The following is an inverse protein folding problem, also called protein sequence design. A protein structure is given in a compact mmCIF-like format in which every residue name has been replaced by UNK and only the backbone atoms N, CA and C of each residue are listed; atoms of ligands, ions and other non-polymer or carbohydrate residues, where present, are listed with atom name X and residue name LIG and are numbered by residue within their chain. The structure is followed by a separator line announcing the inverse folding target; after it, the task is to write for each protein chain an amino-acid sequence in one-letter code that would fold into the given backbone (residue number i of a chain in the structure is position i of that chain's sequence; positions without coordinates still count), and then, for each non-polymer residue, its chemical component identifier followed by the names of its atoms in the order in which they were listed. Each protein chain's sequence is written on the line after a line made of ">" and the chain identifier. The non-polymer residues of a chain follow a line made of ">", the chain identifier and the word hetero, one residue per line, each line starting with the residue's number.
data_IF_202902974483
#
_entry.id   IF_202902974483
#
_cell.length_a   1.000
_cell.length_b   1.000
_cell.length_c   1.000
_cell.angle_alpha   90.00
_cell.angle_beta   90.00
_cell.angle_gamma   90.00
#
_symmetry.space_group_name_H-M   'P 1'
#
loop_
_entity.id
_entity.type
_entity.pdbx_description
1 polymer ?
#
# COMPACT_ATOMS: atom_id res chain seq x y z
N UNK A 1 -23.01 -41.40 12.20
CA UNK A 1 -21.53 -40.74 11.09
C UNK A 1 -22.60 -39.32 10.53
N UNK A 2 -21.79 -38.33 10.11
CA UNK A 2 -22.29 -37.35 9.50
C UNK A 2 -22.41 -37.78 8.27
N UNK A 3 -23.20 -37.76 6.94
CA UNK A 3 -22.74 -38.06 5.64
C UNK A 3 -22.32 -37.00 5.26
N UNK A 4 -20.93 -37.77 4.56
CA UNK A 4 -20.14 -36.63 3.40
C UNK A 4 -20.90 -36.03 2.59
N UNK A 5 -19.99 -34.74 2.50
CA UNK A 5 -20.27 -34.17 1.11
C UNK A 5 -19.75 -34.86 -0.28
N UNK A 6 -20.61 -35.06 -1.09
CA UNK A 6 -19.85 -35.86 -2.04
C UNK A 6 -20.04 -34.95 -3.36
N UNK A 7 -19.08 -34.38 -4.19
CA UNK A 7 -18.43 -33.43 -4.95
C UNK A 7 -18.53 -34.34 -6.27
N UNK A 8 -19.53 -34.06 -7.44
CA UNK A 8 -19.68 -34.34 -8.41
C UNK A 8 -19.10 -33.59 -9.79
N UNK A 9 -18.78 -34.07 -10.74
CA UNK A 9 -18.57 -33.56 -12.15
C UNK A 9 -19.57 -33.13 -12.76
N UNK A 10 -20.68 -32.05 -13.17
CA UNK A 10 -21.43 -31.62 -13.48
C UNK A 10 -21.31 -30.94 -15.20
N UNK A 11 -20.49 -31.66 -16.42
CA UNK A 11 -20.03 -31.30 -16.84
C UNK A 11 -21.18 -30.18 -18.21
N UNK A 12 -22.20 -30.52 -18.12
CA UNK A 12 -23.30 -29.34 -18.49
C UNK A 12 -23.54 -28.34 -18.24
N UNK A 13 -23.62 -28.14 -16.87
CA UNK A 13 -23.14 -27.04 -16.07
C UNK A 13 -22.43 -26.53 -16.07
N UNK A 14 -21.14 -26.81 -16.27
CA UNK A 14 -19.71 -26.51 -16.41
C UNK A 14 -19.48 -26.40 -14.57
N UNK A 15 -19.62 -26.93 -13.89
CA UNK A 15 -19.92 -26.79 -12.40
C UNK A 15 -19.33 -28.03 -11.27
N UNK A 16 -19.22 -27.85 -10.62
CA UNK A 16 -18.58 -29.06 -9.53
C UNK A 16 -19.81 -29.15 -8.42
N UNK A 17 -20.70 -30.24 -8.59
CA UNK A 17 -22.13 -30.01 -7.99
C UNK A 17 -22.18 -30.88 -6.93
N UNK A 18 -22.11 -30.34 -5.93
CA UNK A 18 -22.33 -31.21 -3.94
C UNK A 18 -23.49 -31.77 -3.94
N UNK A 19 -23.81 -33.09 -4.32
CA UNK A 19 -25.05 -33.62 -4.67
C UNK A 19 -25.33 -34.28 -2.79
N UNK A 20 -26.57 -33.42 -2.45
CA UNK A 20 -27.27 -34.07 -0.83
C UNK A 20 -26.52 -33.45 -0.18
N UNK A 21 -25.96 -32.67 -0.15
CA UNK A 21 -25.01 -32.00 1.34
C UNK A 21 -25.70 -31.74 2.24
N UNK A 22 -25.59 -32.48 3.85
CA UNK A 22 -26.29 -31.99 5.21
C UNK A 22 -26.73 -30.63 4.84
N UNK A 23 -28.00 -30.44 5.47
CA UNK A 23 -28.36 -28.55 5.35
C UNK A 23 -27.47 -27.98 6.88
N UNK A 24 -26.83 -29.14 7.58
CA UNK A 24 -26.02 -28.04 8.39
C UNK A 24 -24.69 -27.31 7.84
N UNK A 25 -24.29 -27.82 6.75
CA UNK A 25 -23.81 -27.06 5.97
C UNK A 25 -24.07 -25.80 5.25
N UNK A 26 -25.26 -25.44 5.21
CA UNK A 26 -26.25 -23.99 4.79
C UNK A 26 -25.68 -22.94 4.70
N UNK A 27 -25.33 -22.55 5.96
CA UNK A 27 -24.63 -21.29 6.60
C UNK A 27 -23.03 -21.53 6.15
N UNK A 28 -22.35 -22.36 5.75
CA UNK A 28 -21.41 -22.41 5.51
C UNK A 28 -21.50 -22.12 3.57
N UNK A 29 -22.16 -23.20 2.96
CA UNK A 29 -22.07 -22.89 1.80
C UNK A 29 -22.64 -21.41 1.32
N UNK A 30 -23.27 -20.64 1.68
CA UNK A 30 -23.56 -19.73 1.47
C UNK A 30 -22.75 -18.49 1.40
N UNK A 31 -21.50 -18.60 2.32
CA UNK A 31 -20.31 -18.14 2.51
C UNK A 31 -19.38 -17.78 1.59
N UNK A 32 -19.16 -19.01 0.77
CA UNK A 32 -18.23 -19.19 -0.16
C UNK A 32 -18.61 -18.78 -1.23
N UNK A 33 -17.20 -18.17 -1.52
CA UNK A 33 -17.42 -17.37 -2.69
C UNK A 33 -17.83 -18.20 -4.20
N UNK A 34 -19.06 -17.92 -5.07
CA UNK A 34 -19.26 -18.69 -6.51
C UNK A 34 -20.08 -19.94 -6.24
N UNK A 35 -20.46 -20.29 -4.54
CA UNK A 35 -21.24 -21.43 -4.79
C UNK A 35 -22.76 -21.03 -4.42
N UNK A 36 -23.11 -21.45 -5.43
CA UNK A 36 -25.00 -21.23 -5.65
C UNK A 36 -26.36 -22.45 -5.30
N UNK A 37 -27.01 -21.97 -4.55
CA UNK A 37 -28.23 -23.06 -4.56
C UNK A 37 -28.44 -23.62 -5.86
N UNK A 38 -28.68 -24.69 -6.23
CA UNK A 38 -28.95 -25.82 -7.66
C UNK A 38 -31.02 -25.45 -7.07
N UNK A 39 -31.47 -24.35 -8.12
CA UNK A 39 -33.00 -24.43 -7.85
C UNK A 39 -33.70 -25.40 -8.64
N UNK A 40 -33.03 -26.50 -9.65
CA UNK A 40 -33.68 -27.52 -10.30
C UNK A 40 -33.90 -28.87 -9.81
N UNK A 41 -32.76 -28.50 -8.93
CA UNK A 41 -32.37 -30.06 -8.10
C UNK A 41 -32.97 -30.46 -6.61
N UNK A 42 -33.32 -28.84 -6.26
CA UNK A 42 -33.90 -28.61 -4.60
C UNK A 42 -33.08 -29.17 -3.58
N UNK A 43 -32.01 -30.31 -4.02
CA UNK A 43 -31.10 -30.10 -2.71
C UNK A 43 -29.76 -29.95 -2.62
N UNK A 44 -29.36 -29.97 -4.18
CA UNK A 44 -27.86 -29.36 -4.48
C UNK A 44 -27.20 -28.03 -3.96
N UNK A 45 -25.75 -28.30 -4.17
CA UNK A 45 -25.09 -26.60 -4.78
C UNK A 45 -24.15 -26.40 -5.54
N UNK A 46 -23.81 -25.89 -6.71
CA UNK A 46 -22.77 -25.88 -7.54
C UNK A 46 -21.98 -24.63 -7.40
N UNK A 47 -20.82 -25.16 -7.74
CA UNK A 47 -19.76 -24.04 -7.66
C UNK A 47 -19.23 -24.05 -9.04
N UNK A 48 -18.44 -23.61 -9.72
CA UNK A 48 -17.74 -22.89 -11.16
C UNK A 48 -17.02 -24.39 -10.76
N UNK A 49 -16.86 -25.06 -12.05
CA UNK A 49 -15.84 -26.12 -12.68
C UNK A 49 -14.25 -25.52 -12.58
N UNK A 50 -13.82 -25.32 -11.65
CA UNK A 50 -12.55 -24.86 -11.32
C UNK A 50 -11.32 -25.14 -10.80
N UNK A 51 -10.27 -25.64 -10.73
CA UNK A 51 -9.01 -26.32 -9.82
C UNK A 51 -9.53 -25.09 -8.46
N UNK A 52 -9.61 -23.57 -8.75
CA UNK A 52 -9.61 -23.04 -7.48
C UNK A 52 -10.43 -23.25 -6.94
N UNK A 53 -12.43 -23.64 -6.92
CA UNK A 53 -13.14 -24.35 -6.12
C UNK A 53 -13.00 -25.45 -5.53
N UNK A 54 -12.41 -26.58 -6.38
CA UNK A 54 -12.10 -27.62 -5.49
C UNK A 54 -11.17 -27.49 -4.11
N UNK A 55 -9.73 -26.66 -4.69
CA UNK A 55 -9.47 -26.10 -3.37
C UNK A 55 -9.86 -25.69 -2.26
N UNK A 56 -10.84 -24.69 -2.56
CA UNK A 56 -11.73 -23.74 -1.71
C UNK A 56 -12.61 -24.92 -1.36
N UNK A 57 -13.00 -25.71 -1.83
CA UNK A 57 -14.25 -26.90 -1.25
C UNK A 57 -13.39 -27.91 -0.23
N UNK A 58 -12.51 -28.34 -0.69
CA UNK A 58 -11.54 -29.32 0.30
C UNK A 58 -10.90 -28.58 1.63
N UNK A 59 -10.61 -26.99 1.12
CA UNK A 59 -10.05 -26.59 2.29
C UNK A 59 -10.88 -26.76 2.92
N UNK A 60 -12.07 -26.18 2.76
CA UNK A 60 -13.58 -25.70 3.82
C UNK A 60 -13.78 -27.00 4.32
N UNK A 61 -14.12 -28.07 3.71
CA UNK A 61 -14.74 -29.33 4.26
C UNK A 61 -13.83 -30.21 4.72
N UNK A 62 -12.02 -30.30 4.37
CA UNK A 62 -11.35 -31.38 4.67
C UNK A 62 -11.93 -32.47 4.28
N UNK A 63 -11.72 -33.71 5.45
CA UNK A 63 -12.24 -35.15 5.13
C UNK A 63 -13.80 -35.75 5.06
N UNK A 64 -14.73 -34.30 5.14
CA UNK A 64 -15.60 -34.48 5.20
C UNK A 64 -16.15 -34.50 3.42
N UNK A 65 -15.62 -33.90 2.85
CA UNK A 65 -15.67 -34.02 1.41
C UNK A 65 -15.05 -34.84 0.73
N UNK A 66 -15.90 -35.65 -0.50
CA UNK A 66 -15.11 -36.40 -1.07
C UNK A 66 -15.75 -35.91 -2.49
N UNK A 67 -14.60 -36.69 -3.59
CA UNK A 67 -14.72 -36.64 -4.83
C UNK A 67 -15.51 -37.80 -5.36
N UNK A 68 -16.42 -37.47 -6.25
CA UNK A 68 -16.65 -38.82 -7.51
C UNK A 68 -15.39 -39.13 -7.86
N UNK A 69 -15.37 -40.72 -8.37
CA UNK A 69 -13.99 -40.84 -9.78
C UNK A 69 -14.11 -39.86 -10.67
N UNK A 70 -15.10 -39.39 -11.53
CA UNK A 70 -14.93 -38.47 -12.78
C UNK A 70 -14.60 -37.36 -12.00
N UNK A 71 -15.12 -36.79 -10.86
CA UNK A 71 -14.62 -35.26 -10.62
C UNK A 71 -12.85 -35.44 -10.26
N UNK A 72 -12.45 -36.27 -9.98
CA UNK A 72 -10.97 -36.64 -9.40
C UNK A 72 -10.16 -37.10 -10.69
N UNK A 73 -11.08 -37.72 -11.50
CA UNK A 73 -10.13 -38.03 -12.91
C UNK A 73 -10.11 -36.55 -13.64
N UNK A 74 -10.75 -35.53 -13.65
CA UNK A 74 -10.70 -34.34 -14.17
C UNK A 74 -10.22 -33.98 -13.55
N UNK A 75 -9.96 -33.32 -11.62
CA UNK A 75 -8.92 -32.74 -11.57
C UNK A 75 -7.47 -33.05 -11.75
N UNK A 76 -7.03 -34.41 -11.84
CA UNK A 76 -5.89 -34.87 -12.09
C UNK A 76 -5.18 -34.45 -13.64
N UNK A 77 -6.50 -34.64 -14.46
CA UNK A 77 -5.96 -34.44 -15.70
C UNK A 77 -5.15 -32.86 -15.67
N UNK A 78 -6.24 -32.14 -15.54
CA UNK A 78 -6.13 -30.41 -14.94
C UNK A 78 -4.64 -30.26 -14.87
N UNK A 79 -4.70 -31.07 -13.35
CA UNK A 79 -3.32 -31.11 -12.78
C UNK A 79 -2.05 -31.31 -13.82
N UNK A 80 -2.33 -32.62 -14.30
CA UNK A 80 -1.16 -33.15 -15.24
C UNK A 80 -0.83 -31.83 -16.35
N UNK A 81 -2.06 -31.44 -17.42
CA UNK A 81 -2.05 -31.01 -18.40
C UNK A 81 -2.07 -29.32 -18.11
N UNK A 82 -2.09 -28.74 -16.85
CA UNK A 82 -2.20 -27.03 -17.21
C UNK A 82 -1.64 -26.56 -15.78
N UNK A 83 -1.78 -27.32 -14.63
CA UNK A 83 -1.50 -26.88 -13.05
C UNK A 83 0.08 -26.93 -13.32
N UNK A 84 0.12 -28.45 -13.12
CA UNK A 84 1.66 -28.37 -12.64
C UNK A 84 2.44 -28.00 -14.12
N UNK A 85 2.29 -28.24 -15.37
CA UNK A 85 3.06 -27.45 -16.12
C UNK A 85 2.78 -25.92 -16.32
N UNK A 86 1.94 -25.07 -15.37
CA UNK A 86 1.60 -23.44 -15.22
C UNK A 86 2.73 -23.28 -14.14
N UNK A 87 2.73 -24.64 -13.22
CA UNK A 87 3.52 -23.85 -11.87
C UNK A 87 5.16 -24.09 -12.15
N UNK A 88 5.66 -25.10 -13.40
CA UNK A 88 7.22 -24.86 -13.92
C UNK A 88 7.48 -24.00 -14.91
N UNK A 89 6.69 -23.31 -15.41
CA UNK A 89 6.46 -22.16 -16.32
C UNK A 89 6.82 -20.56 -15.79
N UNK A 90 6.25 -21.05 -14.62
CA UNK A 90 5.81 -19.68 -13.18
C UNK A 90 7.22 -19.54 -12.91
N UNK A 91 7.81 -20.46 -12.63
CA UNK A 91 9.23 -20.93 -11.70
C UNK A 91 10.86 -20.74 -13.17
N UNK A 92 10.04 -21.13 -14.18
CA UNK A 92 11.11 -21.27 -15.29
C UNK A 92 11.80 -19.93 -15.31
N UNK A 93 13.19 -19.54 -15.95
CA UNK A 93 14.00 -18.36 -15.98
C UNK A 93 14.02 -18.24 -17.21
N UNK A 94 13.77 -19.27 -18.62
CA UNK A 94 13.58 -19.51 -19.93
C UNK A 94 12.73 -20.02 -20.41
N UNK A 95 11.86 -19.93 -21.61
CA UNK A 95 11.53 -20.72 -22.11
C UNK A 95 11.06 -20.89 -24.20
N UNK A 96 11.21 -21.59 -24.64
CA UNK A 96 11.14 -21.37 -26.13
C UNK A 96 10.16 -21.62 -26.60
N UNK A 97 9.76 -20.15 -27.35
CA UNK A 97 8.40 -19.77 -27.92
C UNK A 97 8.50 -20.31 -29.53
N UNK A 98 7.81 -20.99 -30.21
CA UNK A 98 7.79 -21.16 -31.53
C UNK A 98 7.49 -20.47 -32.55
N UNK A 99 7.85 -19.15 -32.55
CA UNK A 99 8.04 -18.04 -33.24
C UNK A 99 9.29 -17.34 -33.14
N UNK A 100 9.74 -16.65 -33.91
CA UNK A 100 11.44 -15.83 -33.99
C UNK A 100 10.25 -14.69 -33.98
N UNK A 101 9.13 -14.56 -33.63
CA UNK A 101 8.06 -13.10 -33.78
C UNK A 101 8.71 -12.24 -32.26
N UNK A 102 8.54 -13.10 -31.29
CA UNK A 102 9.77 -13.15 -29.68
C UNK A 102 10.42 -12.74 -29.23
N UNK A 103 11.61 -13.15 -30.56
CA UNK A 103 13.25 -13.19 -30.24
C UNK A 103 13.51 -11.91 -29.56
N UNK A 104 13.01 -10.63 -29.64
CA UNK A 104 13.43 -9.84 -29.17
C UNK A 104 13.28 -9.61 -27.27
N UNK A 105 12.25 -9.99 -26.74
CA UNK A 105 12.09 -10.33 -25.65
C UNK A 105 12.83 -11.50 -24.88
N UNK A 106 13.20 -10.83 -23.54
CA UNK A 106 14.73 -11.83 -22.76
C UNK A 106 13.63 -13.08 -22.19
N UNK A 107 14.76 -14.19 -22.02
CA UNK A 107 14.05 -15.84 -21.63
C UNK A 107 12.74 -15.48 -20.60
N UNK A 108 12.91 -14.71 -19.27
CA UNK A 108 11.72 -14.87 -18.27
C UNK A 108 10.70 -14.40 -19.14
N UNK A 109 10.62 -13.68 -19.90
CA UNK A 109 9.57 -12.95 -20.67
C UNK A 109 8.71 -13.23 -21.37
N UNK A 110 9.76 -14.50 -22.14
CA UNK A 110 9.21 -15.65 -23.11
C UNK A 110 8.73 -17.10 -22.05
N UNK A 111 9.29 -17.20 -20.89
CA UNK A 111 8.46 -17.97 -20.20
C UNK A 111 7.04 -17.39 -19.48
N UNK A 112 6.94 -16.23 -19.47
CA UNK A 112 6.00 -15.39 -18.82
C UNK A 112 4.74 -15.54 -19.99
N UNK A 113 5.21 -15.02 -20.97
CA UNK A 113 3.95 -15.01 -22.71
C UNK A 113 3.85 -16.88 -22.72
N UNK A 114 5.02 -17.45 -22.86
CA UNK A 114 4.26 -19.38 -22.78
C UNK A 114 3.54 -19.79 -21.33
N UNK A 115 3.81 -19.12 -20.22
CA UNK A 115 2.71 -19.58 -19.32
C UNK A 115 1.52 -18.69 -19.60
N UNK A 116 1.30 -17.65 -20.09
CA UNK A 116 -0.03 -16.62 -20.36
C UNK A 116 -1.15 -17.33 -21.54
N UNK A 117 -0.05 -17.91 -22.60
CA UNK A 117 -0.59 -18.71 -23.36
C UNK A 117 -1.37 -20.23 -23.65
N UNK A 118 -0.83 -20.84 -22.05
CA UNK A 118 -1.17 -21.94 -21.78
C UNK A 118 -2.20 -21.81 -20.63
N UNK A 119 -3.17 -20.31 -20.36
CA UNK A 119 -3.59 -20.37 -19.46
C UNK A 119 -5.35 -19.94 -20.12
N UNK A 120 -6.30 -20.24 -19.64
CA UNK A 120 -7.64 -19.28 -19.83
C UNK A 120 -7.62 -18.18 -19.38
N UNK A 121 -7.37 -18.10 -18.25
CA UNK A 121 -6.93 -16.42 -17.46
C UNK A 121 -6.11 -17.03 -16.48
N UNK A 122 -4.78 -16.44 -16.47
CA UNK A 122 -3.71 -15.69 -15.71
C UNK A 122 -3.77 -14.06 -15.32
N UNK A 123 -3.25 -14.40 -13.92
CA UNK A 123 -2.40 -12.97 -13.77
C UNK A 123 -1.11 -13.05 -13.69
N UNK A 124 -0.46 -12.22 -15.02
CA UNK A 124 1.17 -12.45 -15.00
C UNK A 124 1.38 -11.03 -13.60
N UNK A 125 1.66 -11.17 -12.77
CA UNK A 125 2.50 -10.02 -11.21
C UNK A 125 3.59 -10.52 -11.48
N UNK A 126 4.09 -10.06 -12.42
CA UNK A 126 5.55 -9.26 -12.60
C UNK A 126 6.08 -8.15 -11.53
N UNK A 127 7.02 -8.88 -10.58
CA UNK A 127 7.58 -7.94 -9.78
C UNK A 127 7.91 -6.90 -10.53
N UNK A 128 8.53 -5.64 -9.59
CA UNK A 128 8.92 -4.57 -9.68
C UNK A 128 10.33 -4.83 -10.51
N UNK A 129 10.49 -4.66 -11.45
CA UNK A 129 11.89 -4.71 -12.20
C UNK A 129 11.96 -5.72 -13.69
N UNK A 130 10.62 -6.02 -13.98
CA UNK A 130 9.77 -7.21 -15.17
C UNK A 130 10.11 -6.14 -16.31
N UNK A 131 11.00 -4.96 -16.71
CA UNK A 131 11.12 -4.60 -17.79
C UNK A 131 10.72 -3.04 -18.01
N UNK A 132 10.28 -2.50 -16.68
CA UNK A 132 9.86 -0.85 -16.42
C UNK A 132 11.29 -0.02 -15.71
N UNK A 133 11.97 0.59 -16.93
CA UNK A 133 13.02 1.36 -16.06
C UNK A 133 13.04 2.66 -15.46
N UNK A 134 13.06 2.68 -14.24
CA UNK A 134 13.25 3.66 -13.08
C UNK A 134 14.99 4.30 -13.47
N UNK A 135 15.06 5.53 -13.11
CA UNK A 135 16.40 5.68 -13.39
C UNK A 135 17.26 5.14 -12.35
N UNK A 136 18.23 5.05 -12.22
CA UNK A 136 18.99 4.15 -11.33
C UNK A 136 19.44 5.53 -9.87
N UNK A 137 19.27 6.32 -10.29
CA UNK A 137 19.21 7.62 -9.42
C UNK A 137 18.22 8.05 -8.59
N UNK A 138 16.71 7.49 -9.13
CA UNK A 138 15.80 7.54 -8.36
C UNK A 138 15.90 6.69 -6.97
N UNK A 139 15.35 7.26 -6.28
CA UNK A 139 15.02 6.67 -4.75
C UNK A 139 13.68 6.02 -4.36
N UNK A 140 13.96 4.67 -3.82
CA UNK A 140 12.78 3.54 -3.44
C UNK A 140 12.53 3.76 -2.42
N UNK A 141 11.86 3.62 -1.65
CA UNK A 141 11.51 3.25 -0.29
C UNK A 141 11.39 2.08 0.30
N UNK A 142 12.35 2.07 1.17
CA UNK A 142 12.50 0.86 1.98
C UNK A 142 12.16 0.71 3.49
N UNK A 143 11.76 0.18 4.40
CA UNK A 143 11.48 0.05 5.77
C UNK A 143 12.65 1.27 6.33
N UNK A 144 13.93 0.90 6.08
CA UNK A 144 15.24 1.49 6.59
C UNK A 144 15.34 2.86 5.85
N UNK A 145 14.03 3.36 5.05
CA UNK A 145 14.15 4.82 4.24
C UNK A 145 14.74 5.16 3.08
N UNK A 146 15.05 5.83 2.03
CA UNK A 146 15.08 5.95 0.43
C UNK A 146 16.65 5.21 0.46
N UNK A 147 16.45 4.49 -0.41
CA UNK A 147 17.77 3.70 -0.86
C UNK A 147 17.92 4.09 -2.71
N UNK A 148 18.70 4.79 -3.38
CA UNK A 148 18.89 4.47 -5.07
C UNK A 148 18.95 3.31 -5.36
N UNK A 149 17.99 3.48 -6.60
CA UNK A 149 17.44 2.07 -7.32
C UNK A 149 19.01 1.33 -7.92
N UNK A 150 19.64 2.12 -7.68
CA UNK A 150 20.62 1.24 -8.18
C UNK A 150 21.53 0.27 -7.28
N UNK A 151 21.17 0.46 -5.72
CA UNK A 151 21.65 -0.17 -4.88
C UNK A 151 20.86 -1.26 -4.05
N UNK A 152 19.90 -1.49 -4.74
CA UNK A 152 18.51 -2.28 -4.25
C UNK A 152 19.09 -4.04 -5.01
N UNK A 153 19.08 -4.54 -4.40
CA UNK A 153 19.28 -6.52 -4.92
C UNK A 153 18.24 -7.12 -4.62
N UNK A 154 18.69 -8.62 -5.02
CA UNK A 154 17.22 -9.20 -4.40
C UNK A 154 17.86 -9.43 -3.12
N UNK A 155 16.21 -9.91 -2.39
CA UNK A 155 16.28 -10.33 -1.32
C UNK A 155 16.51 -8.71 0.18
N UNK A 156 16.16 -7.61 -1.04
CA UNK A 156 16.19 -6.44 0.06
C UNK A 156 14.37 -6.20 -0.04
N UNK A 157 14.44 -5.67 0.99
CA UNK A 157 12.66 -5.34 0.91
C UNK A 157 12.63 -3.70 0.71
N UNK A 158 11.52 -3.51 0.21
CA UNK A 158 11.02 -2.26 -0.29
C UNK A 158 9.51 -2.07 -0.18
N UNK A 159 9.18 -0.77 0.27
CA UNK A 159 7.74 -0.90 0.38
C UNK A 159 6.32 -1.17 -0.28
N UNK A 160 5.54 -1.62 -0.65
CA UNK A 160 4.28 -2.15 -1.43
C UNK A 160 3.72 -0.80 -1.13
N UNK A 161 2.21 -1.12 -2.44
CA UNK A 161 1.40 -0.73 -2.66
C UNK A 161 0.41 -0.42 -0.92
N UNK A 162 0.42 -1.53 -0.43
CA UNK A 162 -0.22 -1.62 0.76
C UNK A 162 0.61 -0.91 2.30
N UNK A 163 1.70 -0.30 1.99
CA UNK A 163 2.61 0.40 2.70
C UNK A 163 3.46 -0.76 3.67
N UNK A 164 3.42 -2.15 3.26
CA UNK A 164 3.79 -3.16 3.88
C UNK A 164 5.59 -3.48 3.64
N UNK A 165 6.32 -4.09 4.20
CA UNK A 165 7.45 -4.63 3.73
C UNK A 165 7.82 -5.38 2.19
N UNK A 166 7.55 -5.69 1.09
CA UNK A 166 7.57 -6.77 -0.11
C UNK A 166 9.01 -6.86 -0.11
N UNK A 167 9.60 -8.06 -0.75
CA UNK A 167 11.02 -9.28 -0.51
C UNK A 167 10.96 -8.32 -2.49
N UNK A 168 12.29 -7.83 -2.57
CA UNK A 168 12.59 -7.67 -3.90
C UNK A 168 13.12 -9.18 -4.64
N UNK A 169 12.22 -9.98 -5.40
CA UNK A 169 12.79 -10.74 -6.13
C UNK A 169 13.23 -10.95 -7.31
N UNK A 170 13.86 -9.98 -7.79
CA UNK A 170 14.82 -10.13 -9.18
C UNK A 170 15.16 -8.54 -9.28
N UNK A 171 16.34 -8.14 -10.17
CA UNK A 171 16.95 -7.02 -10.13
C UNK A 171 17.54 -6.82 -12.09
N UNK A 172 16.77 -6.76 -12.71
CA UNK A 172 17.20 -6.30 -14.35
C UNK A 172 17.40 -5.22 -14.89
N UNK A 173 18.67 -4.87 -14.93
CA UNK A 173 19.46 -3.98 -15.57
C UNK A 173 19.18 -3.77 -17.04
N UNK A 174 18.30 -2.46 -17.36
CA UNK A 174 17.57 -2.47 -18.88
C UNK A 174 18.96 -1.33 -20.15
N UNK A 175 19.88 -1.44 -19.21
CA UNK A 175 21.02 -0.53 -20.02
C UNK A 175 20.99 0.54 -20.26
N UNK A 176 21.32 1.54 -21.44
CA UNK A 176 21.00 2.60 -21.41
C UNK A 176 19.73 3.14 -21.93
N UNK A 177 18.90 3.44 -22.15
CA UNK A 177 17.34 3.99 -22.27
C UNK A 177 17.17 5.64 -22.75
N UNK A 178 16.49 6.06 -23.31
CA UNK A 178 15.66 7.70 -23.20
C UNK A 178 14.35 7.29 -22.14
N UNK A 179 14.81 8.61 -21.37
CA UNK A 179 14.37 9.09 -20.09
C UNK A 179 13.61 9.80 -20.30
N UNK A 180 11.85 9.91 -19.85
CA UNK A 180 10.97 10.92 -19.25
C UNK A 180 11.10 11.51 -18.47
N UNK A 181 11.68 12.63 -17.96
CA UNK A 181 11.05 13.60 -16.55
C UNK A 181 9.20 13.73 -16.66
N UNK A 182 8.80 12.78 -15.57
CA UNK A 182 7.54 12.72 -15.17
C UNK A 182 7.32 14.14 -13.93
N UNK A 183 6.29 14.84 -14.00
CA UNK A 183 6.48 16.09 -13.16
C UNK A 183 5.21 16.03 -12.62
N UNK A 184 4.60 16.12 -11.19
CA UNK A 184 3.24 15.97 -10.56
C UNK A 184 3.41 17.47 -10.07
N UNK A 185 1.59 17.78 -9.51
CA UNK A 185 1.45 19.05 -9.37
C UNK A 185 1.78 19.86 -8.98
N UNK A 186 2.23 18.74 -7.53
CA UNK A 186 3.11 19.66 -6.38
C UNK A 186 5.11 19.66 -6.44
N UNK A 187 4.61 19.84 -7.62
CA UNK A 187 5.99 19.66 -8.52
C UNK A 187 7.49 19.06 -7.78
N UNK A 188 6.98 17.49 -7.44
CA UNK A 188 7.85 16.37 -7.26
C UNK A 188 8.08 15.70 -8.75
N UNK A 189 9.21 15.01 -9.16
CA UNK A 189 9.33 14.51 -10.12
C UNK A 189 10.11 13.20 -10.23
N UNK A 190 9.70 12.52 -11.10
CA UNK A 190 10.49 11.06 -11.13
C UNK A 190 11.46 11.21 -12.73
N UNK A 191 12.16 9.97 -12.75
CA UNK A 191 12.84 9.90 -14.46
C UNK A 191 12.63 8.17 -14.49
N UNK A 192 11.59 8.37 -15.43
CA UNK A 192 11.45 6.93 -16.37
C UNK A 192 11.76 7.02 -17.78
N UNK A 193 11.55 5.35 -18.28
CA UNK A 193 11.21 5.12 -19.46
C UNK A 193 9.84 5.10 -19.99
N UNK A 194 9.93 5.52 -21.44
CA UNK A 194 8.89 5.12 -22.04
C UNK A 194 7.83 3.52 -22.04
N UNK A 195 7.99 2.69 -21.64
CA UNK A 195 7.55 1.80 -20.74
C UNK A 195 6.97 1.10 -19.13
N UNK A 196 7.80 2.33 -18.56
CA UNK A 196 7.39 2.56 -17.35
C UNK A 196 5.96 2.30 -16.97
N UNK A 197 5.30 1.71 -16.15
CA UNK A 197 3.77 1.60 -15.66
C UNK A 197 3.21 2.60 -14.80
N UNK A 198 2.32 2.82 -14.69
CA UNK A 198 1.77 4.00 -13.87
C UNK A 198 0.36 3.07 -13.02
N UNK A 199 -0.18 3.09 -12.09
CA UNK A 199 -1.59 2.72 -11.61
C UNK A 199 -2.14 4.34 -11.54
N UNK A 200 -3.08 4.22 -12.34
CA UNK A 200 -3.70 6.05 -12.64
C UNK A 200 -5.22 5.75 -12.62
N UNK A 201 -6.03 6.38 -11.70
CA UNK A 201 -7.46 6.68 -11.97
C UNK A 201 -7.79 8.71 -12.56
N UNK A 202 -8.91 8.09 -13.40
CA UNK A 202 -9.02 8.96 -13.56
C UNK A 202 -10.30 10.23 -12.80
N UNK A 203 -10.57 10.92 -13.14
CA UNK A 203 -11.33 12.33 -12.20
C UNK A 203 -12.95 11.95 -12.07
N UNK A 204 -13.10 11.05 -13.32
CA UNK A 204 -14.01 10.50 -13.52
C UNK A 204 -14.26 9.45 -12.12
N UNK A 205 -13.26 8.26 -12.46
CA UNK A 205 -12.77 7.02 -11.40
C UNK A 205 -13.00 6.96 -9.90
N UNK A 206 -12.57 8.30 -9.70
CA UNK A 206 -12.28 8.79 -8.08
C UNK A 206 -13.81 9.02 -7.85
N UNK A 207 -14.54 10.39 -8.90
CA UNK A 207 -15.70 10.57 -8.30
C UNK A 207 -17.19 9.16 -8.31
N UNK A 208 -16.58 8.06 -9.20
CA UNK A 208 -17.53 6.99 -8.60
C UNK A 208 -17.36 6.18 -7.17
N UNK A 209 -16.19 6.81 -6.88
CA UNK A 209 -15.67 5.77 -5.74
C UNK A 209 -15.76 4.55 -5.54
N UNK A 210 -15.59 3.85 -7.39
CA UNK A 210 -15.45 2.21 -7.07
C UNK A 210 -13.94 2.00 -7.06
N UNK A 211 -12.80 2.53 -6.77
CA UNK A 211 -11.78 2.52 -6.72
C UNK A 211 -11.18 1.80 -7.89
N UNK A 212 -11.50 1.98 -8.88
CA UNK A 212 -11.00 1.69 -10.81
C UNK A 212 -9.67 2.42 -10.78
N UNK A 213 -8.83 1.88 -10.92
CA UNK A 213 -7.65 2.11 -11.61
C UNK A 213 -7.16 1.59 -12.34
N UNK A 214 -6.67 1.59 -13.48
CA UNK A 214 -6.16 0.89 -14.68
C UNK A 214 -4.32 1.26 -14.77
N UNK A 215 -3.68 0.38 -15.30
CA UNK A 215 -2.28 0.49 -15.81
C UNK A 215 -2.23 1.11 -17.24
N UNK A 216 -1.25 2.18 -16.81
CA UNK A 216 -0.30 2.95 -18.76
C UNK A 216 0.68 3.10 -18.49
N UNK A 217 1.58 2.59 -19.66
CA UNK A 217 2.62 3.04 -19.50
C UNK A 217 3.16 4.73 -19.95
N UNK A 218 4.05 5.50 -19.70
CA UNK A 218 4.42 6.35 -20.17
C UNK A 218 4.08 6.67 -21.47
N UNK A 219 4.58 6.12 -21.98
CA UNK A 219 3.97 5.92 -23.54
C UNK A 219 2.54 6.30 -24.01
N UNK A 220 2.01 5.58 -23.00
CA UNK A 220 0.53 5.76 -23.40
C UNK A 220 -0.27 6.80 -22.97
N UNK A 221 0.35 7.39 -21.86
CA UNK A 221 -0.12 8.56 -20.93
C UNK A 221 0.03 9.83 -22.09
N UNK A 222 1.59 9.61 -22.58
CA UNK A 222 2.12 10.81 -23.31
C UNK A 222 0.74 11.10 -24.64
N UNK A 223 1.07 9.84 -25.45
CA UNK A 223 -0.08 9.38 -26.51
C UNK A 223 -1.59 10.19 -26.01
N UNK A 224 -2.44 9.65 -25.14
CA UNK A 224 -3.58 10.44 -24.68
C UNK A 224 -3.80 11.65 -23.86
N UNK A 225 -2.59 12.30 -23.78
CA UNK A 225 -1.92 13.65 -23.24
C UNK A 225 -2.30 13.81 -21.43
N UNK A 226 -1.25 14.23 -20.38
CA UNK A 226 -1.56 14.52 -19.25
C UNK A 226 -2.72 15.54 -18.80
N UNK A 227 -3.36 16.17 -19.40
CA UNK A 227 -4.41 17.30 -19.43
C UNK A 227 -5.58 16.88 -20.04
N UNK A 228 -6.70 17.43 -19.42
CA UNK A 228 -8.27 17.35 -19.67
C UNK A 228 -7.79 18.81 -20.64
N UNK A 229 -9.07 18.66 -21.41
CA UNK A 229 -9.18 19.81 -22.12
C UNK A 229 -10.04 21.50 -21.87
N UNK A 230 -10.30 21.17 -19.92
CA UNK A 230 -10.09 22.12 -19.25
C UNK A 230 -8.84 22.85 -18.54
N UNK A 231 -7.97 21.82 -18.83
CA UNK A 231 -6.94 22.16 -17.71
C UNK A 231 -5.87 21.39 -16.91
N UNK A 232 -7.29 20.75 -16.46
CA UNK A 232 -6.48 19.61 -15.30
C UNK A 232 -6.17 18.83 -15.76
N UNK A 233 -5.29 17.92 -14.35
CA UNK A 233 -4.81 17.06 -14.84
C UNK A 233 -5.78 15.66 -14.69
N UNK A 234 -5.12 15.29 -16.02
CA UNK A 234 -5.89 13.73 -16.35
C UNK A 234 -5.89 12.71 -15.45
N UNK A 235 -4.84 12.60 -14.76
CA UNK A 235 -4.76 11.02 -14.23
C UNK A 235 -4.35 11.78 -12.96
N UNK A 236 -4.66 10.47 -11.93
CA UNK A 236 -3.88 11.19 -10.36
C UNK A 236 -3.68 9.86 -10.21
N UNK A 237 -2.16 9.58 -9.47
CA UNK A 237 -1.90 8.23 -8.96
C UNK A 237 -1.97 8.15 -7.66
N UNK A 238 -2.97 7.22 -7.28
CA UNK A 238 -3.37 6.26 -5.81
C UNK A 238 -1.56 6.41 -5.22
N UNK A 239 -1.91 6.84 -3.64
CA UNK A 239 -1.19 7.51 -3.12
C UNK A 239 -1.41 6.18 -2.23
N UNK A 240 0.36 5.19 -1.95
CA UNK A 240 0.12 3.90 -0.89
C UNK A 240 -0.38 4.05 0.85
N UNK A 241 -0.91 3.02 0.75
CA UNK A 241 -1.52 3.03 2.47
C UNK A 241 -0.06 3.62 3.56
N UNK A 242 -0.80 4.05 4.88
CA UNK A 242 0.59 4.30 5.67
C UNK A 242 1.24 3.26 5.52
N UNK A 243 2.67 4.17 5.82
CA UNK A 243 4.13 3.11 5.50
C UNK A 243 4.10 2.40 6.50
N UNK A 244 4.66 0.63 7.21
CA UNK A 244 5.72 0.62 8.16
C UNK A 244 6.79 0.49 8.00
N UNK A 245 7.65 1.37 8.82
CA UNK A 245 8.74 1.75 9.24
C UNK A 245 9.26 0.46 10.28
N UNK A 246 10.50 0.31 9.78
CA UNK A 246 11.07 -0.13 11.31
C UNK A 246 11.21 0.38 12.22
N UNK A 247 10.50 1.04 12.85
CA UNK A 247 10.58 2.19 13.39
C UNK A 247 11.47 1.85 14.86
N UNK A 248 12.64 2.65 15.39
CA UNK A 248 13.22 3.13 16.89
C UNK A 248 12.30 3.27 17.68
N UNK A 249 12.12 2.23 18.82
CA UNK A 249 10.97 2.29 19.95
C UNK A 249 10.94 3.61 20.83
N UNK A 250 11.83 4.37 20.56
CA UNK A 250 12.41 5.64 21.75
C UNK A 250 12.36 6.73 21.04
N UNK A 251 11.03 7.34 21.36
CA UNK A 251 10.78 8.96 20.88
C UNK A 251 11.45 10.09 21.58
N UNK A 252 12.35 10.88 21.22
CA UNK A 252 13.06 11.81 22.21
C UNK A 252 11.92 12.60 23.28
N UNK A 253 10.67 12.76 22.48
CA UNK A 253 9.41 13.44 23.34
C UNK A 253 7.97 12.69 22.33
N UNK A 254 6.99 12.48 23.22
CA UNK A 254 6.46 11.76 22.75
C UNK A 254 5.31 12.44 22.28
N UNK A 255 4.74 11.82 20.48
CA UNK A 255 4.38 12.03 19.31
C UNK A 255 3.78 13.57 19.29
N UNK A 256 2.43 13.51 20.37
CA UNK A 256 1.49 14.59 20.22
C UNK A 256 1.97 15.67 20.50
N UNK A 257 3.26 15.74 21.54
CA UNK A 257 3.46 16.84 22.20
C UNK A 257 4.65 17.34 21.48
N UNK A 258 5.28 16.21 20.64
CA UNK A 258 6.42 17.13 19.70
C UNK A 258 5.51 17.68 18.56
N UNK A 259 4.51 17.74 18.01
CA UNK A 259 3.98 17.98 17.25
C UNK A 259 3.42 19.35 17.63
N UNK A 260 2.69 19.09 18.97
CA UNK A 260 2.36 20.50 19.23
C UNK A 260 3.29 21.15 19.66
N UNK A 261 4.05 21.29 20.23
CA UNK A 261 5.64 22.11 20.45
C UNK A 261 6.43 22.28 18.78
N UNK A 262 6.05 21.88 17.93
CA UNK A 262 6.66 22.60 16.46
C UNK A 262 5.85 23.28 16.29
N UNK A 263 4.42 23.16 16.22
CA UNK A 263 3.31 24.09 15.71
C UNK A 263 3.66 25.43 17.33
N UNK A 264 2.97 25.43 18.09
CA UNK A 264 2.85 26.98 18.79
C UNK A 264 3.82 26.74 20.20
N UNK A 265 4.85 25.87 20.17
CA UNK A 265 5.77 25.97 21.29
C UNK A 265 6.96 26.72 20.61
N UNK A 266 7.60 27.77 21.94
CA UNK A 266 8.83 28.49 21.77
C UNK A 266 10.34 27.53 22.47
N UNK A 267 11.06 27.43 21.62
CA UNK A 267 12.17 26.81 21.98
C UNK A 267 13.55 27.37 21.56
N UNK A 268 13.29 28.61 21.72
CA UNK A 268 14.53 29.15 20.64
C UNK A 268 14.82 30.35 22.03
N UNK A 269 16.17 30.27 22.54
CA UNK A 269 16.69 30.96 23.42
C UNK A 269 16.66 31.02 25.03
N UNK A 270 15.46 30.22 25.22
CA UNK A 270 15.33 30.18 27.30
C UNK A 270 15.98 28.98 27.60
N UNK A 271 15.69 28.96 29.07
CA UNK A 271 15.98 27.98 29.51
C UNK A 271 14.54 26.73 29.52
N UNK A 272 13.68 27.45 29.48
CA UNK A 272 12.27 26.82 29.30
C UNK A 272 11.68 26.81 27.87
N UNK A 273 10.75 25.59 27.54
CA UNK A 273 10.11 25.27 26.80
C UNK A 273 9.12 26.23 26.95
N UNK A 274 8.59 27.17 26.39
CA UNK A 274 7.20 28.45 26.29
C UNK A 274 6.46 27.64 25.63
N UNK A 275 4.94 27.85 25.86
CA UNK A 275 3.62 27.93 24.62
C UNK A 275 3.08 28.74 25.21
N UNK A 276 2.22 28.57 24.06
CA UNK A 276 0.55 29.34 23.95
C UNK A 276 -0.10 29.06 23.28
N UNK A 277 -1.16 29.19 23.86
CA UNK A 277 -2.67 28.37 23.41
C UNK A 277 -3.89 28.65 24.41
N UNK A 278 -4.80 28.89 23.73
CA UNK A 278 -6.44 28.92 24.19
C UNK A 278 -6.96 27.42 24.57
N UNK A 279 -6.57 26.50 23.93
CA UNK A 279 -7.34 25.75 24.35
C UNK A 279 -6.64 24.50 25.15
N UNK A 280 -7.15 24.32 26.46
CA UNK A 280 -6.53 23.60 27.37
C UNK A 280 -6.57 21.88 27.00
N UNK A 281 -7.45 21.57 26.08
CA UNK A 281 -7.24 20.11 25.63
C UNK A 281 -6.35 19.56 24.87
N UNK A 282 -5.45 20.52 24.92
CA UNK A 282 -4.35 20.44 23.94
C UNK A 282 -3.40 20.34 24.86
N UNK A 283 -3.18 21.26 26.13
CA UNK A 283 -2.72 20.43 27.21
C UNK A 283 -2.66 19.48 28.36
N UNK A 284 -4.01 18.92 28.37
CA UNK A 284 -4.14 17.56 28.70
C UNK A 284 -3.76 16.65 27.79
N UNK A 285 -4.42 16.98 26.06
CA UNK A 285 -3.09 15.50 25.77
C UNK A 285 -2.06 15.32 25.96
N UNK A 286 -1.66 16.79 26.16
CA UNK A 286 0.24 16.64 26.58
C UNK A 286 0.50 16.34 27.94
N UNK A 287 -0.19 16.07 28.75
CA UNK A 287 0.15 15.76 29.90
C UNK A 287 -0.29 14.54 29.91
N UNK A 288 -0.93 13.33 29.64
CA UNK A 288 -1.82 12.33 29.14
C UNK A 288 -0.10 11.80 28.53
N UNK A 289 0.46 12.11 27.75
CA UNK A 289 2.30 12.04 27.03
C UNK A 289 2.99 12.33 28.63
N UNK A 290 2.44 12.43 29.77
CA UNK A 290 3.45 13.18 30.57
C UNK A 290 4.48 14.23 30.62
N UNK A 291 3.89 15.65 29.39
CA UNK A 291 4.56 16.79 29.20
C UNK A 291 3.23 17.77 29.90
N UNK A 292 3.74 18.00 31.02
CA UNK A 292 3.51 18.88 31.85
C UNK A 292 3.20 21.08 31.75
N UNK A 293 2.17 21.29 32.03
CA UNK A 293 2.48 22.45 31.51
C UNK A 293 2.04 23.79 33.27
N UNK A 294 2.96 24.66 33.12
CA UNK A 294 3.17 25.60 34.19
C UNK A 294 2.48 27.17 33.50
N UNK A 295 1.68 27.61 34.36
CA UNK A 295 1.04 29.03 33.73
C UNK A 295 1.57 29.94 34.22
N UNK A 296 1.74 30.67 33.58
CA UNK A 296 2.41 32.26 33.91
C UNK A 296 1.19 33.19 34.30
N UNK A 297 1.88 34.49 34.22
CA UNK A 297 0.62 35.86 34.48
C UNK A 297 -0.25 36.41 33.74
N UNK A 298 0.07 35.72 32.00
CA UNK A 298 -0.61 36.03 31.17
C UNK A 298 -1.05 34.27 30.64
N UNK A 299 -2.70 34.61 30.88
CA UNK A 299 -3.68 32.92 30.84
C UNK A 299 -3.25 32.42 29.71
N UNK A 300 -2.63 32.87 28.86
CA UNK A 300 -2.50 31.71 27.68
C UNK A 300 -1.11 30.43 27.61
N UNK A 301 -0.50 32.09 28.20
CA UNK A 301 0.99 31.20 27.98
C UNK A 301 1.43 30.08 29.63
N UNK A 302 2.28 29.19 29.38
CA UNK A 302 2.39 28.17 29.60
C UNK A 302 4.22 28.30 29.68
N UNK A 303 5.09 27.31 30.48
CA UNK A 303 6.17 26.93 30.46
C UNK A 303 5.88 25.16 30.76
N UNK A 304 6.24 24.12 29.40
CA UNK A 304 6.20 22.87 29.61
C UNK A 304 7.51 22.65 30.17
N UNK A 305 7.23 21.42 30.69
CA UNK A 305 7.97 20.57 31.51
C UNK A 305 7.83 18.93 31.51
N UNK A 306 8.63 18.19 31.82
CA UNK A 306 8.25 16.46 31.82
C UNK A 306 8.23 16.18 33.42
N UNK A 307 8.32 16.90 34.32
CA UNK A 307 8.64 16.54 36.37
C UNK A 307 9.86 16.35 36.48
N UNK A 308 10.93 16.57 35.22
CA UNK A 308 12.60 16.82 35.62
C UNK A 308 13.00 17.35 35.26
N UNK A 309 13.88 18.40 36.15
CA UNK A 309 14.54 19.82 35.75
C UNK A 309 15.49 19.92 34.74
N UNK A 310 14.96 20.74 33.07
CA UNK A 310 15.73 20.40 32.15
C UNK A 310 15.16 19.25 31.38
N UNK A 311 15.35 18.18 31.75
CA UNK A 311 14.94 17.06 30.61
C UNK A 311 14.30 17.39 29.39
N UNK A 312 13.38 18.18 29.54
CA UNK A 312 12.40 18.59 28.39
C UNK A 312 12.95 19.06 27.20
N UNK A 313 14.31 20.25 27.82
CA UNK A 313 15.38 21.26 26.80
C UNK A 313 16.52 20.00 26.65
N UNK A 314 16.66 19.39 27.08
CA UNK A 314 17.88 18.20 26.87
C UNK A 314 17.14 16.88 25.45
N UNK A 315 15.78 16.52 26.11
CA UNK A 315 15.63 15.91 24.51
C UNK A 315 14.89 16.58 23.43
N UNK A 316 14.61 18.03 23.28
CA UNK A 316 14.83 18.65 22.34
C UNK A 316 15.82 19.03 21.65
N UNK A 317 16.85 19.18 22.44
CA UNK A 317 18.53 19.05 21.63
C UNK A 317 18.81 17.90 21.17
N UNK A 318 18.46 16.70 21.61
CA UNK A 318 18.60 15.44 21.22
C UNK A 318 17.79 15.75 20.11
N UNK A 319 16.64 16.02 19.48
CA UNK A 319 15.44 15.73 18.26
C UNK A 319 16.24 16.50 17.05
N UNK A 320 16.98 17.63 17.96
CA UNK A 320 17.47 18.76 16.84
C UNK A 320 16.77 19.96 16.55
N UNK A 321 15.54 20.04 17.66
CA UNK A 321 14.85 21.04 17.74
C UNK A 321 14.82 22.15 18.26
N UNK A 322 15.86 22.76 19.42
CA UNK A 322 15.89 23.19 20.45
C UNK A 322 17.13 24.31 20.00
N UNK A 323 16.52 25.60 19.90
CA UNK A 323 17.08 27.22 19.40
C UNK A 323 16.81 27.39 18.15
N UNK A 324 15.52 26.84 16.99
CA UNK A 324 14.56 26.93 16.22
C UNK A 324 13.74 28.02 16.44
N UNK A 325 13.97 28.79 15.24
CA UNK A 325 12.89 30.06 14.96
C UNK A 325 11.68 28.96 14.04
N UNK A 326 10.58 29.91 14.61
CA UNK A 326 9.33 29.32 13.63
C UNK A 326 9.72 28.76 11.60
N UNK A 327 10.36 29.80 10.81
CA UNK A 327 10.99 29.12 9.75
C UNK A 327 11.60 28.35 9.36
N UNK A 328 12.74 27.77 11.09
CA UNK A 328 13.67 26.74 11.11
C UNK A 328 13.32 25.48 11.45
N UNK A 329 12.22 25.83 12.18
CA UNK A 329 11.52 24.12 12.73
C UNK A 329 10.87 23.71 11.52
N UNK A 330 11.10 21.92 11.82
CA UNK A 330 11.00 20.76 11.19
C UNK A 330 10.79 19.96 11.84
N UNK A 331 10.52 18.67 11.08
CA UNK A 331 9.73 17.33 11.69
C UNK A 331 11.05 16.88 12.23
N UNK A 332 11.64 16.46 13.01
CA UNK A 332 13.53 15.53 13.03
C UNK A 332 12.46 14.31 12.06
N UNK A 333 13.87 13.54 12.06
CA UNK A 333 13.70 12.59 10.96
C UNK A 333 13.16 11.07 11.43
N UNK A 334 13.65 10.99 12.88
CA UNK A 334 12.99 10.23 13.46
C UNK A 334 11.73 9.78 13.82
N UNK A 335 11.05 10.75 13.53
CA UNK A 335 9.09 10.92 13.69
C UNK A 335 9.06 10.79 12.09
N UNK A 336 9.46 11.09 11.16
CA UNK A 336 9.15 10.32 9.51
C UNK A 336 8.95 8.74 9.67
N UNK A 337 9.72 8.70 10.32
CA UNK A 337 9.88 7.14 9.91
C UNK A 337 9.93 6.19 11.66
N UNK A 338 8.97 7.04 12.11
CA UNK A 338 7.98 6.33 13.36
C UNK A 338 7.07 5.46 12.80
N UNK A 339 6.55 4.43 13.94
CA UNK A 339 5.62 3.97 13.80
C UNK A 339 4.06 4.77 13.43
N UNK A 340 3.49 4.11 12.35
CA UNK A 340 1.64 4.98 11.90
C UNK A 340 1.32 5.77 12.79
N UNK A 341 1.42 5.10 14.40
CA UNK A 341 -0.06 5.52 15.32
C UNK A 341 1.02 6.82 15.85
N UNK A 342 2.76 6.50 15.73
CA UNK A 342 3.43 8.04 16.40
C UNK A 342 3.27 8.98 15.09
N UNK A 343 3.01 8.96 14.19
CA UNK A 343 3.68 9.76 13.47
C UNK A 343 1.79 10.62 12.95
N UNK A 344 0.91 9.86 13.38
CA UNK A 344 -0.40 10.28 13.47
C UNK A 344 -0.97 10.96 14.50
N UNK A 345 -0.29 10.69 15.79
CA UNK A 345 -0.58 11.73 16.85
C UNK A 345 0.56 12.75 16.94
N UNK A 346 1.85 12.85 16.26
CA UNK A 346 2.59 14.03 15.68
C UNK A 346 1.86 14.81 14.74
N UNK A 347 1.07 14.58 13.65
CA UNK A 347 0.18 14.83 12.96
C UNK A 347 -1.20 15.79 13.75
N UNK A 348 -1.68 15.27 14.23
CA UNK A 348 -2.76 15.48 15.87
C UNK A 348 -2.23 16.86 16.15
N UNK A 349 -1.16 16.28 16.94
CA UNK A 349 -0.65 18.05 17.47
C UNK A 349 -0.35 18.59 16.66
N UNK A 350 0.14 18.91 15.74
CA UNK A 350 0.61 19.82 14.48
C UNK A 350 -0.94 20.45 14.38
N UNK A 351 -1.72 19.48 13.99
CA UNK A 351 -2.92 19.91 13.48
C UNK A 351 -4.10 20.69 14.53
N UNK A 352 -3.35 20.34 15.64
CA UNK A 352 -4.07 20.68 16.49
C UNK A 352 -4.10 22.79 17.25
N UNK A 353 -2.63 22.61 16.98
CA UNK A 353 -2.09 24.33 16.91
C UNK A 353 -1.87 24.81 15.88
N UNK A 354 -1.46 24.35 14.71
CA UNK A 354 -1.16 25.17 13.12
C UNK A 354 -2.31 24.86 12.32
N UNK A 355 -3.22 23.82 12.65
CA UNK A 355 -4.00 23.34 11.84
C UNK A 355 -5.10 24.01 11.47
N UNK A 356 -5.68 24.37 10.09
CA UNK A 356 -7.07 25.06 9.80
C UNK A 356 -7.97 24.00 8.80
N UNK A 357 -9.00 24.40 8.70
CA UNK A 357 -10.27 23.72 7.82
C UNK A 357 -10.84 25.00 7.15
N UNK A 358 -10.22 24.86 5.62
CA UNK A 358 -10.58 25.67 4.82
C UNK A 358 -12.14 24.98 4.23
N UNK A 359 -12.96 25.86 3.87
CA UNK A 359 -14.35 24.70 2.55
C UNK A 359 -14.62 25.65 1.76
N UNK A 360 -13.90 25.22 0.47
CA UNK A 360 -14.40 24.72 -0.41
C UNK A 360 -15.47 24.44 -1.70
N UNK A 361 -16.18 24.58 -1.68
CA UNK A 361 -17.29 24.21 -2.79
C UNK A 361 -18.06 23.19 -2.18
N UNK A 362 -18.61 23.26 -0.86
CA UNK A 362 -19.08 22.03 -0.20
C UNK A 362 -18.32 20.70 0.80
N UNK A 363 -16.75 20.89 0.37
CA UNK A 363 -15.58 20.18 0.80
C UNK A 363 -15.02 20.65 1.59
N UNK A 364 -14.39 20.27 2.74
CA UNK A 364 -13.79 20.24 3.60
C UNK A 364 -11.73 20.13 3.71
N UNK A 365 -11.19 20.86 3.14
CA UNK A 365 -10.08 20.97 2.98
C UNK A 365 -8.97 21.34 4.32
N UNK A 366 -8.34 20.53 4.88
CA UNK A 366 -7.55 20.69 6.07
C UNK A 366 -6.13 21.03 5.55
N UNK A 367 -5.37 21.93 6.28
CA UNK A 367 -3.90 22.11 6.17
C UNK A 367 -3.31 22.96 7.17
N UNK A 368 -1.98 22.75 6.84
CA UNK A 368 -1.28 23.20 8.35
C UNK A 368 -0.44 24.65 7.46
N UNK A 369 -0.39 25.28 8.19
CA UNK A 369 0.01 26.73 7.76
C UNK A 369 1.39 27.12 7.91
N UNK A 370 2.21 26.48 8.54
CA UNK A 370 3.05 27.01 9.26
C UNK A 370 4.87 25.99 8.98
N UNK A 371 4.43 24.77 8.72
CA UNK A 371 5.54 24.59 8.09
C UNK A 371 6.17 24.42 6.70
N UNK A 372 7.46 24.88 6.51
CA UNK A 372 7.96 25.14 5.55
C UNK A 372 7.54 23.57 4.58
N UNK A 373 7.73 24.27 3.15
CA UNK A 373 7.01 23.02 2.08
C UNK A 373 8.04 21.91 2.11
N UNK A 374 8.81 21.58 2.41
CA UNK A 374 9.90 20.96 2.78
C UNK A 374 9.93 19.11 3.14
N UNK A 375 8.84 19.41 4.38
CA UNK A 375 8.75 18.57 5.53
C UNK A 375 7.13 17.78 4.84
N UNK A 376 7.64 16.66 4.18
CA UNK A 376 5.90 15.74 4.35
C UNK A 376 6.02 14.67 4.90
N UNK A 377 5.08 14.63 5.65
CA UNK A 377 4.64 13.47 6.72
C UNK A 377 3.77 12.47 5.99
N UNK A 378 4.72 11.51 4.94
CA UNK A 378 3.65 10.19 4.98
C UNK A 378 2.95 9.71 6.46
N UNK A 379 1.44 9.91 6.35
CA UNK A 379 0.23 9.30 7.81
C UNK A 379 0.13 7.92 6.58
#
# INVERSE_FOLDING_TARGET
>A
MASKIIGDLDLEANAIRLVRPSFLYNTTFKALPGLRYDKKSKSDWIAPLSWSSALMLRATFGEDIEWTEDLNNWLFELRETKIDPGFDLRDATEADLDSDEFDFLRNYQKAGVKFLSTMKTALLADGMGSGKAIANSEKVLTPGGYVPMEDIKINDLVIGSDGKPTEVIGVYPQGERDIYKVTFNDGAHVFVDADHLWTVATGHDIYRGDGFTRLLSTKQIIAKGVNEPNGNARYVIPVVKPVEFDSPSDLPIPPYSMGSILGDGCVSGSRLVGFTTVDSEILDNMKSEGVFSRGHSHPQSFSLHDGIPGSLQRRLKQAGSWGSKSPEKKIPQEYLTASVSDRLALLQGLMDTDGGVESKGGNHVRHISTLPARSWLVV
#
